data_IF_344116560457
#
_entry.id   IF_344116560457
#
_cell.length_a   1.000
_cell.length_b   1.000
_cell.length_c   1.000
_cell.angle_alpha   90.00
_cell.angle_beta   90.00
_cell.angle_gamma   90.00
#
_symmetry.space_group_name_H-M   'P 1'
#
loop_
_entity.id
_entity.type
_entity.pdbx_description
1 polymer ?
#
# COMPACT_ATOMS: atom_id res chain seq x y z
N UNK A 1 -2.90 -56.78 -21.30
CA UNK A 1 -1.58 -56.14 -21.65
C UNK A 1 -1.80 -55.17 -22.81
N UNK A 2 -1.81 -54.12 -22.59
CA UNK A 2 -1.68 -52.85 -23.48
C UNK A 2 -1.33 -51.63 -22.60
N UNK A 3 0.02 -51.05 -22.76
CA UNK A 3 0.36 -50.16 -22.39
C UNK A 3 -0.25 -48.82 -22.87
N UNK A 4 -0.32 -48.19 -21.74
CA UNK A 4 -1.00 -46.40 -21.47
C UNK A 4 0.50 -45.82 -21.24
N UNK A 5 1.34 -45.41 -21.96
CA UNK A 5 2.24 -44.18 -21.60
C UNK A 5 1.35 -43.00 -22.00
N UNK A 6 0.51 -42.56 -21.27
CA UNK A 6 0.16 -41.09 -21.63
C UNK A 6 1.05 -39.75 -21.47
N UNK A 7 2.54 -40.10 -21.87
CA UNK A 7 3.28 -39.09 -21.48
C UNK A 7 2.19 -37.46 -21.89
N UNK A 8 2.54 -36.74 -20.76
CA UNK A 8 2.09 -35.76 -20.48
C UNK A 8 2.83 -34.60 -21.71
N UNK A 9 2.11 -33.50 -21.98
CA UNK A 9 3.25 -32.71 -22.47
C UNK A 9 4.32 -32.09 -21.88
N UNK A 10 5.30 -31.77 -22.26
CA UNK A 10 6.70 -31.25 -21.67
C UNK A 10 6.09 -29.32 -21.75
N UNK A 11 6.00 -29.00 -20.89
CA UNK A 11 5.06 -27.78 -20.11
C UNK A 11 6.61 -26.94 -20.49
N UNK A 12 7.73 -27.18 -20.52
CA UNK A 12 9.44 -26.19 -20.91
C UNK A 12 9.70 -26.01 -22.23
N UNK A 13 9.00 -27.07 -23.16
CA UNK A 13 8.76 -26.95 -24.23
C UNK A 13 7.93 -25.96 -24.96
N UNK A 14 7.06 -25.70 -24.40
CA UNK A 14 5.25 -24.86 -24.81
C UNK A 14 6.22 -23.43 -24.22
N UNK A 15 6.67 -23.66 -22.79
CA UNK A 15 7.46 -22.34 -22.39
C UNK A 15 8.15 -21.20 -23.30
N UNK A 16 8.97 -22.75 -23.26
CA UNK A 16 9.96 -21.97 -24.50
C UNK A 16 10.14 -21.25 -26.07
N UNK A 17 8.71 -21.96 -26.60
CA UNK A 17 7.72 -21.66 -27.77
C UNK A 17 6.99 -20.35 -27.40
N UNK A 18 6.46 -19.93 -26.47
CA UNK A 18 5.71 -19.25 -26.47
C UNK A 18 7.03 -17.45 -25.65
N UNK A 19 7.64 -17.81 -25.06
CA UNK A 19 8.35 -16.77 -24.66
C UNK A 19 9.92 -16.71 -25.39
N UNK A 20 10.14 -17.67 -25.87
CA UNK A 20 11.36 -17.73 -26.70
C UNK A 20 12.39 -18.67 -26.21
N UNK A 21 13.44 -19.42 -27.32
CA UNK A 21 14.33 -20.13 -26.66
C UNK A 21 15.76 -19.84 -25.82
N UNK A 22 15.39 -18.90 -25.76
CA UNK A 22 16.49 -18.25 -24.81
C UNK A 22 16.05 -18.09 -23.09
N UNK A 23 14.78 -18.26 -22.76
CA UNK A 23 14.41 -17.99 -21.74
C UNK A 23 14.19 -19.12 -20.95
N UNK A 24 14.98 -19.72 -20.00
CA UNK A 24 15.15 -20.20 -19.05
C UNK A 24 14.40 -20.72 -18.06
N UNK A 25 13.75 -21.36 -17.83
CA UNK A 25 12.28 -21.35 -16.79
C UNK A 25 12.76 -20.88 -15.31
N UNK A 26 12.31 -20.03 -14.48
CA UNK A 26 12.92 -20.39 -12.67
C UNK A 26 13.22 -21.58 -12.68
N UNK A 27 14.66 -22.58 -11.84
CA UNK A 27 14.35 -23.12 -11.21
C UNK A 27 13.36 -23.36 -10.09
N UNK A 28 12.92 -22.80 -9.80
CA UNK A 28 11.63 -22.75 -8.49
C UNK A 28 10.71 -22.99 -9.27
N UNK A 29 10.09 -22.39 -10.35
CA UNK A 29 9.13 -22.85 -11.77
C UNK A 29 8.82 -23.95 -11.88
N UNK A 30 10.24 -24.00 -12.71
CA UNK A 30 10.56 -26.00 -12.72
C UNK A 30 9.82 -26.78 -11.67
N UNK A 31 10.79 -26.48 -10.76
CA UNK A 31 10.30 -28.02 -9.86
C UNK A 31 8.60 -27.49 -9.54
N UNK A 32 7.97 -26.44 -9.48
CA UNK A 32 6.62 -26.31 -8.90
C UNK A 32 5.78 -27.02 -10.33
N UNK A 33 6.50 -27.05 -11.16
CA UNK A 33 5.65 -27.52 -12.34
C UNK A 33 5.94 -28.79 -12.36
N UNK A 34 7.09 -29.62 -11.92
CA UNK A 34 7.31 -31.13 -12.27
C UNK A 34 6.20 -31.51 -10.73
N UNK A 35 6.37 -30.91 -9.74
CA UNK A 35 5.37 -31.38 -8.31
C UNK A 35 4.44 -31.74 -8.86
N UNK A 36 3.50 -30.55 -9.80
CA UNK A 36 2.28 -30.64 -10.17
C UNK A 36 1.90 -31.76 -11.55
N UNK A 37 2.66 -32.50 -11.65
CA UNK A 37 2.54 -33.50 -12.63
C UNK A 37 2.93 -35.01 -11.48
N UNK A 38 3.12 -34.62 -10.45
CA UNK A 38 2.82 -35.79 -9.62
C UNK A 38 1.38 -36.04 -9.07
N UNK A 39 0.91 -37.27 -9.47
CA UNK A 39 -0.64 -37.42 -8.63
C UNK A 39 -0.63 -37.54 -7.28
N UNK A 40 -1.28 -36.59 -6.80
CA UNK A 40 -1.55 -36.30 -5.34
C UNK A 40 -1.89 -37.58 -4.35
N UNK A 41 -2.41 -38.69 -5.25
CA UNK A 41 -2.33 -39.62 -4.50
C UNK A 41 -0.83 -40.59 -4.21
N UNK A 42 0.10 -40.39 -4.92
CA UNK A 42 1.28 -41.19 -4.99
C UNK A 42 2.25 -40.53 -3.71
N UNK A 43 1.87 -39.04 -3.31
CA UNK A 43 2.67 -38.38 -2.27
C UNK A 43 2.35 -37.69 -1.34
N UNK A 44 2.49 -37.93 0.19
CA UNK A 44 1.72 -36.81 0.97
C UNK A 44 2.10 -35.36 1.23
N UNK A 45 3.61 -35.69 0.80
CA UNK A 45 4.24 -34.14 0.19
C UNK A 45 3.57 -33.47 -0.63
N UNK A 46 2.86 -34.42 -2.45
CA UNK A 46 2.29 -33.60 -3.16
C UNK A 46 0.93 -33.66 -3.29
N UNK A 47 0.37 -34.07 -1.98
CA UNK A 47 -1.37 -34.28 -1.43
C UNK A 47 -1.01 -32.28 -0.50
N UNK A 48 -0.31 -32.42 0.02
CA UNK A 48 -0.33 -30.82 0.81
C UNK A 48 0.19 -30.02 -0.02
N UNK A 49 1.03 -30.17 -0.84
CA UNK A 49 1.16 -29.07 -1.48
C UNK A 49 0.27 -29.22 -2.88
N UNK A 50 -1.03 -29.61 -2.99
CA UNK A 50 -1.75 -29.49 -4.28
C UNK A 50 -2.70 -29.05 -3.55
N UNK A 51 -3.00 -29.59 -1.79
CA UNK A 51 -3.97 -28.90 -0.97
C UNK A 51 -3.44 -27.64 -0.66
N UNK A 52 -2.35 -26.82 -0.52
CA UNK A 52 -1.52 -25.79 -0.66
C UNK A 52 -1.38 -24.96 -1.51
N UNK A 53 -1.96 -25.30 -2.86
CA UNK A 53 -1.77 -24.68 -4.24
C UNK A 53 -3.27 -24.47 -4.32
N UNK A 54 -4.37 -25.14 -4.06
CA UNK A 54 -5.66 -24.85 -3.98
C UNK A 54 -6.18 -24.01 -3.19
N UNK A 55 -5.68 -23.78 -1.74
CA UNK A 55 -5.99 -22.70 -0.93
C UNK A 55 -5.22 -21.76 -1.70
N UNK A 56 -4.18 -21.38 -2.11
CA UNK A 56 -3.20 -20.15 -2.52
C UNK A 56 -4.41 -19.66 -4.25
N UNK A 57 -4.80 -20.41 -4.83
CA UNK A 57 -5.14 -20.48 -6.00
C UNK A 57 -6.34 -20.35 -6.17
N UNK A 58 -7.34 -21.81 -5.72
CA UNK A 58 -8.55 -21.99 -5.25
C UNK A 58 -9.76 -20.81 -5.50
N UNK A 59 -9.55 -19.35 -4.76
CA UNK A 59 -10.27 -19.27 -4.47
C UNK A 59 -10.57 -17.56 -4.87
N UNK A 60 -11.69 -17.32 -6.00
CA UNK A 60 -12.34 -16.13 -6.08
C UNK A 60 -12.74 -15.19 -4.91
N UNK A 61 -13.31 -15.77 -4.03
CA UNK A 61 -13.38 -14.61 -3.06
C UNK A 61 -12.59 -13.42 -2.09
N UNK A 62 -12.96 -12.48 -2.27
CA UNK A 62 -11.93 -11.18 -1.87
C UNK A 62 -11.43 -11.53 -0.22
N UNK A 63 -12.64 -11.94 0.51
CA UNK A 63 -12.12 -12.82 1.99
C UNK A 63 -11.04 -13.70 2.19
N UNK A 64 -11.05 -14.72 1.19
CA UNK A 64 -10.32 -15.94 1.39
C UNK A 64 -8.92 -15.36 0.74
N UNK A 65 -8.66 -14.14 -0.33
CA UNK A 65 -7.23 -13.75 -0.70
C UNK A 65 -6.85 -12.32 0.58
N UNK A 66 -7.85 -12.43 1.18
CA UNK A 66 -6.96 -11.68 2.45
C UNK A 66 -6.68 -12.19 3.71
N UNK A 67 -7.61 -13.45 3.79
CA UNK A 67 -7.08 -14.73 4.91
C UNK A 67 -5.90 -15.14 4.42
N UNK A 68 -5.48 -15.64 3.28
CA UNK A 68 -4.57 -16.02 2.51
C UNK A 68 -3.17 -15.24 2.98
N UNK A 69 -3.29 -14.21 2.46
CA UNK A 69 -2.11 -13.05 3.14
C UNK A 69 -1.68 -13.02 4.07
N UNK A 70 -2.73 -13.14 4.87
CA UNK A 70 -3.08 -12.89 6.25
C UNK A 70 -1.95 -14.14 6.85
N UNK A 71 -1.97 -15.06 6.60
CA UNK A 71 -1.86 -16.07 7.12
C UNK A 71 0.14 -15.99 6.75
N UNK A 72 -0.17 -15.89 5.09
CA UNK A 72 1.40 -16.02 4.76
C UNK A 72 2.33 -15.11 5.50
N UNK A 73 1.66 -13.65 5.63
CA UNK A 73 2.39 -12.67 6.61
C UNK A 73 2.63 -13.16 8.51
N UNK A 74 1.91 -13.80 8.80
CA UNK A 74 2.01 -14.36 9.94
C UNK A 74 3.12 -15.40 9.80
N UNK A 75 3.31 -16.44 8.77
CA UNK A 75 4.65 -17.01 8.82
C UNK A 75 5.95 -16.44 8.15
N UNK A 76 5.65 -15.38 7.82
CA UNK A 76 6.58 -14.06 8.03
C UNK A 76 7.15 -13.90 8.97
N UNK A 77 6.54 -13.67 9.69
CA UNK A 77 6.44 -13.17 11.04
C UNK A 77 7.24 -14.36 12.10
N UNK A 78 6.82 -15.00 12.05
CA UNK A 78 6.92 -16.41 12.94
C UNK A 78 8.62 -16.99 12.08
N UNK A 79 8.98 -16.21 11.12
CA UNK A 79 10.25 -16.78 10.79
C UNK A 79 11.38 -15.94 11.09
N UNK A 80 10.71 -14.56 11.19
CA UNK A 80 11.60 -13.38 11.78
C UNK A 80 12.05 -13.60 13.25
N UNK A 81 11.34 -14.28 14.12
CA UNK A 81 11.51 -14.82 15.27
C UNK A 81 10.63 -14.62 16.11
N UNK A 82 10.83 -15.04 17.59
CA UNK A 82 9.70 -15.02 18.67
C UNK A 82 8.97 -14.10 18.85
N UNK A 83 7.56 -13.83 18.54
CA UNK A 83 6.09 -12.91 18.70
C UNK A 83 5.57 -13.53 20.13
N UNK A 84 5.74 -12.47 20.86
CA UNK A 84 5.61 -12.80 22.51
C UNK A 84 3.87 -12.42 22.11
N UNK A 85 2.66 -13.08 22.52
CA UNK A 85 1.40 -12.54 23.10
C UNK A 85 1.54 -11.17 24.14
N UNK A 86 1.04 -10.36 23.89
CA UNK A 86 0.88 -8.94 24.60
C UNK A 86 -0.08 -9.37 26.08
N UNK A 87 0.71 -8.68 26.77
CA UNK A 87 0.54 -8.87 28.67
C UNK A 87 -0.52 -7.91 28.29
N UNK A 88 -1.42 -7.81 29.77
CA UNK A 88 -2.48 -7.05 30.58
C UNK A 88 -1.46 -5.72 30.95
N UNK A 89 -0.42 -6.31 31.13
CA UNK A 89 0.39 -4.94 31.98
C UNK A 89 0.73 -4.18 30.32
N UNK A 90 1.01 -4.29 29.42
CA UNK A 90 1.25 -4.16 28.12
C UNK A 90 0.11 -3.01 27.57
N UNK A 91 -0.77 -3.91 27.23
CA UNK A 91 -2.56 -3.28 26.74
C UNK A 91 -2.55 -2.19 27.86
N UNK A 92 -2.64 -2.32 29.31
CA UNK A 92 -2.76 -0.86 30.19
C UNK A 92 -1.67 0.10 29.97
N UNK A 93 -0.50 -0.02 29.65
CA UNK A 93 0.56 1.08 29.54
C UNK A 93 0.01 1.55 28.29
N UNK A 94 -0.60 0.56 27.30
CA UNK A 94 -0.58 1.69 25.69
C UNK A 94 -1.81 2.26 25.87
N UNK A 95 -2.89 2.07 26.65
CA UNK A 95 -4.20 2.42 26.96
C UNK A 95 -3.73 4.03 27.55
N UNK A 96 -3.02 3.91 28.82
CA UNK A 96 -2.53 4.74 29.68
C UNK A 96 -1.83 5.33 28.46
N UNK A 97 -0.35 5.54 28.44
CA UNK A 97 0.13 6.21 27.10
C UNK A 97 -0.81 6.66 26.68
N UNK A 98 -1.80 6.46 25.54
CA UNK A 98 -2.23 6.87 24.40
C UNK A 98 -3.71 7.95 25.23
N UNK A 99 -4.08 7.71 26.42
CA UNK A 99 -4.79 8.69 27.35
C UNK A 99 -3.78 9.88 27.28
N UNK A 100 -2.85 9.85 27.52
CA UNK A 100 -1.98 10.97 28.05
C UNK A 100 -1.45 11.45 26.92
N UNK A 101 -1.27 10.96 25.73
CA UNK A 101 -0.98 11.66 24.24
C UNK A 101 -2.21 12.67 24.23
N UNK A 102 -3.39 11.99 24.54
CA UNK A 102 -4.35 12.65 23.36
C UNK A 102 -4.55 14.01 24.80
N UNK A 103 -4.29 14.12 25.92
CA UNK A 103 -4.15 15.27 27.07
C UNK A 103 -3.15 16.24 26.17
N UNK A 104 -2.01 15.55 25.63
CA UNK A 104 -1.16 16.70 25.43
C UNK A 104 -1.37 17.04 24.22
N UNK A 105 -1.95 16.38 22.80
CA UNK A 105 -2.33 16.99 21.66
C UNK A 105 -3.75 17.77 21.91
N UNK A 106 -4.54 17.73 22.67
CA UNK A 106 -5.60 18.81 22.82
C UNK A 106 -5.09 20.14 22.87
N UNK A 107 -4.21 20.88 23.60
CA UNK A 107 -3.78 22.24 23.09
C UNK A 107 -2.71 22.77 22.24
N UNK A 108 -2.22 21.25 21.40
CA UNK A 108 -1.34 21.54 20.18
C UNK A 108 -2.46 21.76 18.35
N UNK A 109 -3.66 20.78 18.83
CA UNK A 109 -4.70 20.94 17.53
C UNK A 109 -5.58 20.96 17.73
N UNK A 110 -6.68 21.57 16.44
CA UNK A 110 -7.73 21.10 16.65
C UNK A 110 -8.74 20.29 15.70
N UNK A 111 -8.01 19.06 15.43
CA UNK A 111 -8.19 18.19 15.31
C UNK A 111 -8.55 17.18 16.24
N UNK A 112 -9.85 16.57 16.42
CA UNK A 112 -10.06 15.90 17.82
C UNK A 112 -10.31 14.31 17.02
N UNK A 113 -10.42 13.53 17.77
CA UNK A 113 -10.81 11.90 17.69
C UNK A 113 -11.68 11.96 18.80
N UNK A 114 -12.51 11.32 19.23
CA UNK A 114 -13.73 10.93 19.76
C UNK A 114 -13.14 9.43 20.39
N UNK A 115 -12.86 9.33 21.82
CA UNK A 115 -13.17 8.23 21.74
C UNK A 115 -11.76 7.82 21.52
N UNK A 116 -10.29 7.81 21.25
CA UNK A 116 -9.14 7.20 20.65
C UNK A 116 -9.48 5.84 21.34
N UNK A 117 -8.78 5.27 21.15
CA UNK A 117 -8.70 3.83 21.73
C UNK A 117 -7.09 3.14 21.79
N UNK A 118 -6.91 3.18 22.78
CA UNK A 118 -5.09 2.65 22.99
C UNK A 118 -4.89 1.76 22.91
N UNK A 119 -4.15 0.79 22.09
CA UNK A 119 -4.04 -0.63 21.91
C UNK A 119 -2.77 -1.32 22.03
N UNK A 120 -1.78 -2.14 22.62
CA UNK A 120 -1.00 -3.02 22.28
C UNK A 120 -1.01 -4.18 21.41
N UNK A 121 -0.13 -4.21 20.24
CA UNK A 121 -0.68 -5.10 19.18
C UNK A 121 1.10 -5.67 19.19
N UNK A 122 1.38 -7.07 18.86
CA UNK A 122 2.19 -7.78 18.73
C UNK A 122 2.58 -7.57 16.96
N UNK A 123 3.04 -8.40 16.44
CA UNK A 123 3.66 -8.23 14.92
C UNK A 123 2.51 -8.88 14.56
N UNK A 124 2.35 -9.71 15.00
CA UNK A 124 0.45 -10.77 13.72
C UNK A 124 -0.39 -9.91 14.25
N UNK A 125 -0.89 -9.11 15.51
CA UNK A 125 -2.12 -8.71 15.55
C UNK A 125 -1.95 -7.62 14.96
N UNK A 126 -0.80 -7.07 14.18
CA UNK A 126 -0.92 -5.32 13.56
C UNK A 126 -0.86 -6.29 12.26
N UNK A 127 -0.47 -7.35 11.61
CA UNK A 127 -0.88 -8.00 10.37
C UNK A 127 -1.83 -8.33 10.38
N UNK A 128 -2.92 -8.80 11.11
CA UNK A 128 -4.17 -9.00 11.02
C UNK A 128 -4.86 -8.11 11.06
N UNK A 129 -4.39 -6.70 11.59
CA UNK A 129 -5.58 -5.16 11.91
C UNK A 129 -5.21 -4.82 10.90
N UNK A 130 -4.33 -4.77 9.82
CA UNK A 130 -3.68 -4.08 8.93
C UNK A 130 -4.10 -4.38 7.69
N UNK A 131 -4.18 -5.89 7.42
CA UNK A 131 -4.47 -6.69 6.09
C UNK A 131 -5.02 -6.10 5.55
N UNK A 132 -6.74 -5.90 5.37
CA UNK A 132 -8.04 -5.16 4.55
C UNK A 132 -7.44 -4.04 4.25
N UNK A 133 -7.00 -2.99 4.73
CA UNK A 133 -6.54 -1.74 4.55
C UNK A 133 -5.33 -1.82 3.67
N UNK A 134 -4.39 -2.67 3.65
CA UNK A 134 -3.53 -3.17 2.76
C UNK A 134 -4.06 -3.83 1.37
N UNK A 135 -4.68 -4.50 1.31
CA UNK A 135 -5.77 -4.95 0.24
C UNK A 135 -6.47 -3.94 -0.93
N UNK A 136 -7.27 -3.06 -0.14
CA UNK A 136 -7.75 -1.86 -0.34
C UNK A 136 -6.93 -0.79 -1.17
N UNK A 137 -5.77 -0.84 -0.46
CA UNK A 137 -4.82 0.24 -1.15
C UNK A 137 -3.89 -0.16 -2.08
N UNK A 138 -3.68 -1.37 -2.40
CA UNK A 138 -2.95 -2.22 -3.53
C UNK A 138 -3.79 -2.97 -4.61
N UNK A 139 -4.90 -3.31 -4.35
CA UNK A 139 -5.88 -4.11 -5.53
C UNK A 139 -5.60 -3.17 -6.35
N UNK A 140 -6.30 -1.90 -6.64
CA UNK A 140 -5.87 -1.03 -7.58
C UNK A 140 -5.07 -0.87 -8.42
N UNK A 141 -3.35 -0.96 -7.99
CA UNK A 141 -2.23 -1.35 -8.93
C UNK A 141 -2.45 -2.87 -9.36
N UNK A 142 -2.32 -3.88 -8.61
CA UNK A 142 -2.48 -4.67 -9.12
C UNK A 142 -3.57 -5.50 -10.16
N UNK A 143 -4.68 -4.46 -10.39
CA UNK A 143 -5.76 -4.85 -10.95
C UNK A 143 -5.07 -4.60 -12.52
N UNK A 144 -4.54 -2.82 -12.59
CA UNK A 144 -4.18 -2.27 -13.48
C UNK A 144 -2.80 -3.15 -14.23
N UNK A 145 -1.92 -3.82 -13.06
CA UNK A 145 -0.92 -4.70 -14.00
C UNK A 145 -1.64 -6.47 -14.26
N UNK A 146 -2.84 -6.45 -14.20
CA UNK A 146 -3.51 -7.85 -14.71
C UNK A 146 -4.12 -7.26 -16.11
N UNK A 147 -4.71 -5.77 -16.31
CA UNK A 147 -5.38 -5.29 -17.47
C UNK A 147 -3.97 -5.11 -18.28
N UNK A 148 -3.02 -4.88 -17.57
CA UNK A 148 -2.25 -4.50 -18.96
C UNK A 148 -1.50 -5.93 -19.97
N UNK A 149 -1.72 -6.45 -18.42
CA UNK A 149 -0.87 -8.00 -19.14
C UNK A 149 -2.24 -8.76 -20.38
N UNK A 150 -3.23 -8.70 -19.84
CA UNK A 150 -4.33 -9.05 -20.93
C UNK A 150 -4.18 -8.92 -21.99
N UNK A 151 -4.34 -6.76 -21.91
CA UNK A 151 -4.25 -6.08 -23.12
C UNK A 151 -2.75 -6.53 -23.67
N UNK A 152 -1.92 -6.67 -23.61
CA UNK A 152 -0.27 -7.06 -24.05
C UNK A 152 -0.59 -8.51 -24.72
N UNK A 153 -1.34 -9.42 -23.98
CA UNK A 153 -1.48 -10.70 -24.45
C UNK A 153 -2.21 -10.83 -25.76
N UNK A 154 -3.65 -9.81 -25.72
CA UNK A 154 -4.83 -9.91 -26.32
C UNK A 154 -4.21 -8.73 -28.14
N UNK A 155 -2.97 -8.43 -27.64
CA UNK A 155 -2.91 -7.43 -28.92
C UNK A 155 -1.80 -8.31 -29.82
N UNK A 156 -0.82 -9.05 -28.93
CA UNK A 156 0.06 -10.16 -29.40
C UNK A 156 -0.77 -11.19 -30.40
N UNK A 157 -2.58 -11.49 -29.69
CA UNK A 157 -2.78 -12.63 -30.22
C UNK A 157 -3.96 -12.20 -31.56
N UNK A 158 -3.72 -10.62 -31.58
CA UNK A 158 -4.42 -10.08 -32.72
C UNK A 158 -3.49 -9.95 -33.83
N UNK A 159 -2.20 -9.50 -33.46
CA UNK A 159 -1.06 -10.04 -34.51
C UNK A 159 -1.08 -11.01 -34.91
N UNK A 160 -1.24 -12.20 -34.41
CA UNK A 160 -0.76 -13.47 -34.79
C UNK A 160 -2.08 -13.81 -35.67
N UNK A 161 -3.13 -13.50 -35.30
CA UNK A 161 -4.47 -13.53 -36.06
C UNK A 161 -4.48 -12.75 -37.60
N UNK A 162 -4.48 -11.13 -37.08
CA UNK A 162 -3.90 -10.77 -38.88
C UNK A 162 -3.18 -11.25 -39.76
N UNK A 163 -2.24 -12.38 -39.50
CA UNK A 163 -1.33 -13.40 -40.59
C UNK A 163 -2.14 -14.41 -40.76
N UNK A 164 -3.10 -15.41 -40.18
CA UNK A 164 -3.70 -16.14 -40.79
C UNK A 164 -5.20 -16.15 -40.12
N UNK A 165 -6.09 -16.27 -41.62
CA UNK A 165 -7.49 -16.43 -41.45
C UNK A 165 -7.90 -17.54 -40.55
N UNK A 166 -7.46 -18.67 -40.65
CA UNK A 166 -7.24 -19.42 -39.60
C UNK A 166 -6.04 -20.02 -38.48
N UNK A 167 -5.59 -19.75 -37.22
CA UNK A 167 -4.88 -20.37 -37.22
C UNK A 167 -5.07 -21.51 -36.66
N UNK A 168 -4.55 -23.06 -37.77
CA UNK A 168 -4.88 -24.15 -37.02
C UNK A 168 -3.93 -24.44 -35.81
N UNK A 169 -4.38 -24.94 -34.65
CA UNK A 169 -4.11 -25.35 -33.22
C UNK A 169 -3.39 -26.31 -33.78
N UNK A 170 -3.37 -27.13 -34.69
CA UNK A 170 -2.18 -28.23 -35.12
C UNK A 170 -1.11 -27.52 -35.19
N UNK A 171 -1.11 -26.72 -36.03
CA UNK A 171 0.49 -25.84 -36.79
C UNK A 171 1.19 -25.26 -35.38
N UNK A 172 0.88 -25.58 -34.02
CA UNK A 172 1.04 -24.93 -32.85
C UNK A 172 1.60 -26.36 -31.99
N UNK A 173 1.85 -27.32 -32.49
CA UNK A 173 1.72 -28.48 -32.05
C UNK A 173 1.46 -28.85 -30.63
N UNK A 174 0.28 -28.70 -30.53
CA UNK A 174 -0.28 -28.94 -29.12
C UNK A 174 -1.26 -30.57 -29.43
N UNK A 175 -0.78 -31.04 -28.52
CA UNK A 175 -1.21 -32.56 -28.54
C UNK A 175 -2.92 -32.86 -28.67
N UNK A 176 -3.62 -33.63 -28.91
CA UNK A 176 -4.59 -34.07 -29.61
C UNK A 176 -5.56 -34.23 -28.45
N UNK A 177 -5.08 -34.84 -27.14
CA UNK A 177 -5.43 -34.37 -25.97
C UNK A 177 -5.83 -33.54 -24.96
N UNK A 178 -4.85 -32.23 -25.80
CA UNK A 178 -5.20 -30.84 -25.21
C UNK A 178 -5.96 -30.58 -25.86
N UNK A 179 -5.89 -30.44 -27.35
CA UNK A 179 -7.34 -29.66 -28.22
C UNK A 179 -8.31 -30.62 -28.35
N UNK A 180 -8.79 -31.60 -27.78
CA UNK A 180 -10.14 -32.48 -27.22
C UNK A 180 -10.54 -31.74 -25.88
N UNK A 181 -9.65 -31.39 -24.71
CA UNK A 181 -10.14 -30.14 -23.85
C UNK A 181 -10.16 -29.13 -24.31
N UNK A 182 -9.76 -28.50 -24.92
CA UNK A 182 -10.14 -27.07 -25.11
C UNK A 182 -11.11 -26.73 -26.56
N UNK A 183 -11.82 -27.90 -26.81
CA UNK A 183 -13.03 -27.76 -27.58
C UNK A 183 -12.81 -28.65 -28.87
N UNK A 184 -11.84 -28.95 -29.59
CA UNK A 184 -11.32 -28.92 -30.71
C UNK A 184 -10.33 -28.43 -31.60
N UNK A 185 -9.92 -28.54 -32.99
CA UNK A 185 -8.80 -27.90 -33.73
C UNK A 185 -9.27 -26.52 -34.14
N UNK A 186 -10.92 -26.25 -34.64
CA UNK A 186 -11.63 -25.76 -34.86
C UNK A 186 -12.44 -24.77 -34.09
N UNK A 187 -12.01 -25.20 -33.10
CA UNK A 187 -12.18 -24.01 -31.53
C UNK A 187 -12.01 -22.24 -31.80
N UNK A 188 -12.69 -21.11 -31.97
CA UNK A 188 -12.22 -20.15 -32.21
C UNK A 188 -11.28 -19.62 -30.96
N UNK A 189 -10.24 -18.78 -31.23
CA UNK A 189 -9.12 -18.63 -30.21
C UNK A 189 -9.59 -17.34 -29.32
N UNK A 190 -10.75 -16.98 -29.50
CA UNK A 190 -11.39 -16.30 -28.39
C UNK A 190 -12.16 -17.17 -27.40
N UNK A 191 -12.92 -18.26 -27.86
CA UNK A 191 -13.49 -19.34 -26.75
C UNK A 191 -11.81 -19.66 -26.08
N UNK A 192 -10.97 -20.36 -26.58
CA UNK A 192 -9.69 -20.69 -25.69
C UNK A 192 -9.73 -19.70 -24.81
N UNK A 193 -9.64 -18.21 -25.27
CA UNK A 193 -9.44 -17.08 -24.25
C UNK A 193 -9.93 -16.90 -23.26
N UNK A 194 -11.35 -17.09 -23.69
CA UNK A 194 -12.51 -17.15 -22.19
C UNK A 194 -12.23 -18.49 -21.60
N UNK A 195 -11.73 -19.72 -22.03
CA UNK A 195 -11.30 -21.11 -20.51
C UNK A 195 -10.23 -20.28 -20.01
N UNK A 196 -9.39 -20.13 -20.82
CA UNK A 196 -7.79 -19.77 -19.88
C UNK A 196 -7.68 -18.12 -19.39
N UNK A 197 -8.70 -17.51 -19.72
CA UNK A 197 -8.63 -16.01 -18.71
C UNK A 197 -8.52 -16.54 -17.12
N UNK A 198 -10.31 -17.05 -16.42
CA UNK A 198 -10.39 -17.17 -15.48
C UNK A 198 -8.87 -18.19 -14.63
N UNK A 199 -8.63 -18.74 -14.93
CA UNK A 199 -7.46 -19.32 -14.61
C UNK A 199 -6.13 -18.86 -14.33
N UNK A 200 -6.15 -17.71 -15.57
CA UNK A 200 -4.68 -16.72 -15.11
C UNK A 200 -5.07 -15.62 -14.38
N UNK A 201 -6.32 -15.28 -14.39
CA UNK A 201 -6.68 -14.09 -13.08
C UNK A 201 -6.81 -14.69 -11.96
N UNK A 202 -7.23 -15.90 -11.43
CA UNK A 202 -7.28 -16.75 -10.59
C UNK A 202 -5.66 -16.76 -9.66
N UNK A 203 -4.90 -17.27 -10.45
CA UNK A 203 -3.69 -17.17 -10.60
C UNK A 203 -2.58 -16.05 -10.40
N UNK A 204 -3.22 -14.82 -11.04
CA UNK A 204 -2.91 -13.64 -10.78
C UNK A 204 -2.65 -13.11 -9.21
N UNK A 205 -4.67 -13.29 -8.85
CA UNK A 205 -4.42 -12.92 -7.74
C UNK A 205 -4.38 -13.79 -6.47
N UNK A 206 -3.87 -15.15 -6.86
CA UNK A 206 -2.98 -15.70 -5.91
C UNK A 206 -1.65 -15.36 -5.18
N UNK A 207 -0.66 -15.05 -6.57
CA UNK A 207 0.42 -14.60 -6.83
C UNK A 207 0.23 -13.12 -6.00
N UNK A 208 -0.14 -12.57 -6.44
CA UNK A 208 -0.49 -11.27 -5.68
C UNK A 208 -1.00 -11.13 -3.79
N UNK A 209 -1.80 -11.78 -3.54
CA UNK A 209 -2.31 -12.32 -2.28
C UNK A 209 -0.59 -12.26 -1.55
N UNK A 210 0.30 -13.78 -2.30
CA UNK A 210 1.22 -14.27 -1.39
C UNK A 210 2.21 -12.90 -1.62
N UNK A 211 2.77 -12.28 -2.74
CA UNK A 211 3.50 -11.01 -2.26
C UNK A 211 3.14 -10.32 -1.56
N UNK A 212 1.88 -9.50 -1.10
CA UNK A 212 1.26 -8.81 -0.41
C UNK A 212 1.61 -9.27 0.97
N UNK A 213 1.20 -10.47 1.35
CA UNK A 213 1.33 -11.67 2.62
C UNK A 213 3.25 -11.46 3.14
N UNK A 214 3.54 -11.62 1.78
CA UNK A 214 5.16 -11.35 1.97
C UNK A 214 5.88 -10.23 2.59
N UNK A 215 5.27 -9.15 1.85
CA UNK A 215 5.68 -8.06 2.13
C UNK A 215 5.10 -6.99 2.88
N UNK A 216 3.94 -7.05 3.82
CA UNK A 216 3.17 -6.53 5.11
C UNK A 216 3.88 -7.81 6.10
N UNK A 217 4.25 -8.66 6.20
CA UNK A 217 5.01 -9.59 7.23
C UNK A 217 6.38 -9.02 7.56
N UNK A 218 6.69 -8.61 6.06
CA UNK A 218 8.15 -8.71 6.55
C UNK A 218 8.34 -6.82 7.31
N UNK A 219 7.22 -5.98 6.75
CA UNK A 219 7.25 -4.76 7.54
C UNK A 219 6.67 -4.78 9.09
N UNK A 220 5.82 -5.88 9.07
CA UNK A 220 5.92 -5.95 10.63
C UNK A 220 6.97 -5.99 11.76
N UNK A 221 7.91 -6.56 10.96
CA UNK A 221 9.25 -6.71 12.14
C UNK A 221 9.72 -5.30 12.20
N UNK A 222 10.01 -4.07 11.76
CA UNK A 222 10.08 -3.11 11.71
C UNK A 222 9.64 -1.58 12.45
N UNK A 223 7.68 -2.24 12.42
CA UNK A 223 7.02 -1.08 12.79
C UNK A 223 6.88 -1.06 14.50
N UNK A 224 6.80 -0.09 14.74
CA UNK A 224 6.67 0.32 16.34
C UNK A 224 5.16 1.04 16.55
N UNK A 225 4.33 1.25 15.89
CA UNK A 225 2.81 1.62 15.93
C UNK A 225 2.27 1.37 14.66
N UNK A 226 0.79 1.18 14.66
CA UNK A 226 -0.23 1.23 13.89
C UNK A 226 0.07 1.86 12.55
N UNK A 227 0.08 2.82 12.59
CA UNK A 227 0.08 3.41 11.42
C UNK A 227 1.40 4.68 10.68
N UNK A 228 2.93 3.23 11.71
CA UNK A 228 4.13 4.31 11.35
C UNK A 228 4.88 4.51 10.04
N UNK A 229 3.86 3.64 8.46
CA UNK A 229 3.99 3.86 7.84
C UNK A 229 3.29 4.60 6.56
N UNK A 230 2.86 5.97 7.90
CA UNK A 230 2.03 7.15 6.94
C UNK A 230 0.82 7.01 6.27
N UNK A 231 0.42 5.58 6.52
CA UNK A 231 -1.01 5.54 5.65
C UNK A 231 -1.93 5.04 6.42
N UNK A 232 -3.43 5.04 6.14
CA UNK A 232 -4.43 5.02 7.06
C UNK A 232 -5.18 3.39 7.02
N UNK A 233 -4.27 2.70 7.91
CA UNK A 233 -4.03 1.41 8.04
C UNK A 233 -4.89 0.77 8.81
N UNK A 234 -5.17 1.05 9.70
CA UNK A 234 -5.37 1.38 11.08
C UNK A 234 -7.27 1.26 10.79
N UNK A 235 -8.35 0.78 11.81
CA UNK A 235 -9.52 1.15 11.67
C UNK A 235 -9.41 2.80 12.59
N UNK A 236 -10.31 3.71 12.29
CA UNK A 236 -10.36 4.92 12.68
C UNK A 236 -10.71 5.42 14.58
N UNK A 237 -9.78 5.70 14.88
CA UNK A 237 -9.61 6.01 16.34
C UNK A 237 -8.55 5.33 17.20
N UNK A 238 -8.19 3.82 16.23
CA UNK A 238 -7.48 3.02 16.92
C UNK A 238 -5.81 3.60 17.00
N UNK A 239 -5.30 3.69 18.06
CA UNK A 239 -3.86 4.35 18.52
C UNK A 239 -3.28 3.04 18.94
N UNK A 240 -2.50 1.86 17.83
CA UNK A 240 -1.57 1.62 18.36
C UNK A 240 -0.31 0.98 18.48
N UNK A 241 0.40 0.90 19.94
CA UNK A 241 1.63 0.60 19.74
C UNK A 241 2.14 -0.99 19.87
N UNK A 242 3.69 -0.88 19.95
CA UNK A 242 4.45 -2.73 19.71
C UNK A 242 5.17 -2.77 20.77
N UNK A 243 4.92 -2.93 21.75
CA UNK A 243 5.63 -2.48 23.02
C UNK A 243 6.73 -3.38 22.76
N UNK A 244 6.82 -4.59 21.80
CA UNK A 244 8.10 -5.13 21.57
C UNK A 244 9.34 -4.44 21.24
N UNK A 245 8.79 -3.71 19.66
CA UNK A 245 9.06 -2.88 18.94
C UNK A 245 10.12 -1.43 19.62
N UNK A 246 9.10 -0.62 20.62
CA UNK A 246 8.95 0.55 21.87
C UNK A 246 10.24 -0.30 22.66
N UNK A 247 10.27 -1.23 23.67
CA UNK A 247 11.18 -1.47 24.04
C UNK A 247 12.70 -1.16 23.19
N UNK A 248 12.72 -2.08 22.08
CA UNK A 248 14.08 -2.14 21.39
C UNK A 248 14.28 -1.06 21.02
N UNK A 249 13.34 -0.05 20.59
CA UNK A 249 14.22 1.34 20.42
C UNK A 249 14.76 1.88 21.66
N UNK A 250 14.10 1.96 22.90
CA UNK A 250 14.67 2.21 23.98
C UNK A 250 15.89 2.04 24.47
N UNK A 251 15.63 0.62 24.36
CA UNK A 251 17.24 0.03 24.25
C UNK A 251 18.40 0.20 23.59
N UNK A 252 18.12 0.96 22.10
CA UNK A 252 19.41 1.27 21.15
C UNK A 252 19.49 3.01 21.05
N UNK A 253 18.64 3.43 22.04
CA UNK A 253 18.81 5.15 21.69
C UNK A 253 19.57 5.14 23.38
N UNK A 254 19.21 3.91 24.30
CA UNK A 254 19.28 4.47 25.93
C UNK A 254 18.48 5.49 26.79
N UNK A 255 17.33 5.13 26.33
CA UNK A 255 16.19 6.70 26.79
C UNK A 255 15.38 5.71 27.31
N UNK A 256 14.82 6.05 28.54
CA UNK A 256 14.12 5.14 29.28
C UNK A 256 12.79 4.89 28.34
N UNK A 257 12.30 3.60 28.61
CA UNK A 257 11.21 2.92 27.91
C UNK A 257 9.54 4.14 28.06
N UNK A 258 9.55 4.21 29.12
CA UNK A 258 8.12 4.96 29.21
C UNK A 258 8.32 6.09 28.32
N UNK A 259 9.40 6.86 28.48
CA UNK A 259 9.51 8.25 27.40
C UNK A 259 9.25 8.15 25.59
N UNK A 260 10.02 6.45 25.47
CA UNK A 260 9.91 6.20 24.36
C UNK A 260 8.15 6.01 23.68
N UNK A 261 7.71 5.64 24.86
CA UNK A 261 6.41 4.78 24.30
C UNK A 261 5.27 5.82 24.58
N UNK A 262 5.30 7.62 25.27
CA UNK A 262 4.81 8.08 25.24
C UNK A 262 4.91 9.31 23.91
N UNK A 263 6.35 9.17 23.56
CA UNK A 263 6.79 10.23 22.18
C UNK A 263 5.97 9.12 20.75
N UNK A 264 5.86 7.87 21.04
CA UNK A 264 5.49 7.24 20.16
C UNK A 264 4.01 7.10 19.98
N UNK A 265 3.03 7.39 21.32
CA UNK A 265 1.88 7.23 21.67
C UNK A 265 1.12 8.52 20.94
N UNK A 266 1.93 9.71 21.59
CA UNK A 266 2.14 11.48 21.03
C UNK A 266 1.85 11.18 19.69
N UNK A 267 3.02 10.80 18.73
CA UNK A 267 2.96 10.88 17.28
C UNK A 267 1.93 9.98 16.76
N UNK A 268 2.08 8.55 17.42
CA UNK A 268 0.68 8.14 16.83
C UNK A 268 -0.37 8.68 16.94
N UNK A 269 -1.33 8.86 17.84
CA UNK A 269 -2.41 9.50 18.24
C UNK A 269 -2.57 10.78 17.33
N UNK A 270 -1.18 11.56 17.11
CA UNK A 270 -1.26 12.66 16.48
C UNK A 270 -1.69 12.41 14.50
N UNK A 271 -1.26 11.11 14.51
CA UNK A 271 -1.50 10.56 12.61
C UNK A 271 -2.94 9.95 12.57
N UNK A 272 -3.68 9.82 13.90
CA UNK A 272 -4.65 9.15 13.61
C UNK A 272 -5.72 10.24 13.42
N UNK A 273 -5.65 10.98 14.77
CA UNK A 273 -6.24 12.43 14.47
C UNK A 273 -6.46 13.15 13.23
N UNK A 274 -5.20 13.15 12.36
CA UNK A 274 -5.60 13.77 10.82
C UNK A 274 -6.36 12.71 9.99
N UNK A 275 -5.94 11.35 10.28
CA UNK A 275 -6.65 10.47 9.50
C UNK A 275 -7.90 10.42 9.19
N UNK A 276 -8.47 10.88 11.03
CA UNK A 276 -9.73 10.68 11.53
C UNK A 276 -10.58 11.57 11.33
N UNK A 277 -9.71 12.94 11.80
CA UNK A 277 -10.89 14.09 11.45
C UNK A 277 -10.30 14.80 10.48
N UNK A 278 -9.98 14.49 8.98
CA UNK A 278 -9.68 14.92 8.09
C UNK A 278 -10.26 13.45 6.69
N UNK A 279 -11.61 13.57 6.39
CA UNK A 279 -12.41 12.14 5.82
C UNK A 279 -12.32 12.03 4.90
N UNK A 280 -11.81 13.21 4.14
CA UNK A 280 -11.21 12.91 2.67
C UNK A 280 -9.82 12.45 2.26
N UNK A 281 -8.92 12.29 2.88
CA UNK A 281 -7.59 12.30 3.30
C UNK A 281 -7.22 10.98 2.42
N UNK A 282 -7.58 10.21 3.52
CA UNK A 282 -7.33 8.53 3.57
C UNK A 282 -8.46 7.99 1.66
N UNK A 283 -8.90 8.08 1.07
CA UNK A 283 -9.59 8.51 -0.01
C UNK A 283 -8.85 8.71 -1.03
N UNK A 284 -8.34 10.02 -0.62
CA UNK A 284 -7.52 10.68 -1.67
C UNK A 284 -5.87 10.12 -2.01
N UNK A 285 -5.75 9.64 -0.59
CA UNK A 285 -4.21 8.64 -0.70
C UNK A 285 -4.15 7.29 -1.66
N UNK A 286 -5.69 6.61 -0.98
CA UNK A 286 -6.31 5.79 -1.89
C UNK A 286 -6.26 6.09 -3.60
N UNK A 287 -7.17 6.92 -3.88
CA UNK A 287 -7.04 7.23 -5.32
C UNK A 287 -5.80 7.55 -5.55
N UNK A 288 -4.88 8.21 -5.56
CA UNK A 288 -3.14 8.09 -5.73
C UNK A 288 -2.31 7.07 -5.62
N UNK A 289 -2.44 6.53 -5.09
CA UNK A 289 -1.95 4.80 -5.74
C UNK A 289 -2.42 4.27 -6.35
N UNK A 290 -4.16 4.13 -6.63
CA UNK A 290 -4.39 3.49 -7.63
C UNK A 290 -4.93 4.20 -9.16
N UNK A 291 -4.05 5.64 -8.94
CA UNK A 291 -3.96 6.22 -10.30
C UNK A 291 -2.46 6.23 -10.97
N UNK A 292 -1.63 5.24 -9.82
CA UNK A 292 -0.52 5.31 -10.80
C UNK A 292 -0.70 3.93 -11.79
N UNK A 293 -0.80 4.76 -13.14
CA UNK A 293 -1.15 3.58 -13.94
C UNK A 293 0.06 2.50 -14.11
N UNK A 294 -0.09 1.17 -13.64
CA UNK A 294 1.10 -0.14 -14.62
C UNK A 294 0.72 -0.32 -15.47
N UNK A 295 -0.39 0.07 -16.02
CA UNK A 295 -0.93 -1.14 -17.47
C UNK A 295 -0.06 -0.49 -18.56
N UNK A 296 1.21 -0.09 -18.66
CA UNK A 296 1.69 0.51 -19.56
C UNK A 296 2.73 -1.23 -20.04
N UNK A 297 1.62 -2.21 -21.51
CA UNK A 297 2.85 -3.37 -21.34
C UNK A 297 4.18 -3.19 -21.89
N UNK A 298 4.80 -2.46 -22.43
CA UNK A 298 6.37 -2.52 -22.37
C UNK A 298 7.32 -2.04 -21.09
N UNK A 299 6.65 -1.40 -20.06
CA UNK A 299 7.13 -1.46 -18.95
C UNK A 299 6.99 -2.72 -18.01
N UNK A 300 6.10 -3.52 -18.56
CA UNK A 300 5.45 -4.38 -17.70
C UNK A 300 6.66 -5.23 -18.45
N UNK A 301 6.98 -5.39 -20.00
CA UNK A 301 7.56 -6.65 -20.37
C UNK A 301 8.92 -6.58 -20.02
N UNK A 302 9.79 -5.19 -19.51
CA UNK A 302 11.27 -4.84 -19.02
C UNK A 302 11.08 -5.36 -17.46
N UNK A 303 10.16 -4.97 -16.64
CA UNK A 303 9.68 -5.03 -15.49
C UNK A 303 9.67 -6.75 -15.35
N UNK A 304 9.50 -7.63 -16.15
CA UNK A 304 8.76 -9.17 -16.14
C UNK A 304 10.33 -9.45 -16.59
N UNK A 305 11.28 -8.87 -17.40
CA UNK A 305 12.31 -9.61 -17.96
C UNK A 305 13.59 -9.42 -16.85
N UNK A 306 13.63 -8.43 -15.85
CA UNK A 306 14.16 -8.07 -14.67
C UNK A 306 14.00 -8.79 -13.24
N UNK A 307 12.61 -9.54 -13.05
CA UNK A 307 12.29 -10.20 -12.25
C UNK A 307 12.09 -9.04 -11.09
N UNK A 308 11.63 -7.77 -11.69
CA UNK A 308 11.63 -6.34 -10.78
C UNK A 308 10.37 -5.72 -11.16
N UNK A 309 9.17 -6.45 -10.42
CA UNK A 309 7.56 -6.40 -11.23
C UNK A 309 7.02 -4.67 -10.93
N UNK A 310 8.25 -3.70 -10.33
CA UNK A 310 8.26 -2.64 -9.61
C UNK A 310 9.37 -1.42 -10.23
N UNK A 311 9.98 -1.96 -10.80
CA UNK A 311 11.86 -1.11 -11.72
C UNK A 311 11.54 -0.60 -12.73
N UNK A 312 10.15 -0.28 -13.49
CA UNK A 312 10.22 -0.04 -14.85
C UNK A 312 10.52 1.54 -14.50
N UNK A 313 11.28 1.85 -15.53
CA UNK A 313 11.11 3.53 -15.56
C UNK A 313 9.73 4.65 -15.51
N UNK A 314 9.57 4.90 -14.28
CA UNK A 314 7.75 5.58 -14.70
C UNK A 314 7.51 6.30 -15.76
N UNK A 315 6.36 6.49 -16.27
CA UNK A 315 5.83 7.52 -17.57
C UNK A 315 6.19 8.90 -16.58
N UNK A 316 6.07 10.11 -17.44
CA UNK A 316 6.18 11.28 -16.86
C UNK A 316 4.44 11.43 -16.47
N UNK A 317 3.45 10.72 -16.79
CA UNK A 317 1.95 10.38 -16.07
C UNK A 317 1.82 9.75 -14.74
N UNK A 318 2.72 8.48 -14.81
CA UNK A 318 2.94 7.91 -13.56
C UNK A 318 4.13 8.60 -12.90
N UNK A 319 5.06 9.56 -13.11
CA UNK A 319 6.02 10.32 -11.98
C UNK A 319 5.00 11.07 -11.45
N UNK A 320 4.51 11.98 -12.46
CA UNK A 320 3.47 13.13 -11.55
C UNK A 320 2.11 12.76 -10.75
N UNK A 321 1.57 11.28 -10.72
CA UNK A 321 0.96 10.69 -9.82
C UNK A 321 1.43 10.83 -8.53
N UNK A 322 2.50 10.05 -8.74
CA UNK A 322 3.84 9.25 -7.74
C UNK A 322 4.47 10.54 -6.98
N UNK A 323 4.60 11.84 -7.60
CA UNK A 323 5.48 13.38 -7.09
C UNK A 323 3.54 13.72 -6.14
N UNK A 324 2.49 13.66 -6.65
CA UNK A 324 1.61 14.08 -5.62
C UNK A 324 1.41 13.15 -4.96
N UNK A 325 1.56 12.16 -4.87
CA UNK A 325 1.07 10.83 -3.55
C UNK A 325 2.27 11.28 -2.75
N UNK A 326 4.00 12.00 -2.94
CA UNK A 326 4.46 11.95 -2.20
C UNK A 326 4.46 13.27 -1.73
N UNK A 327 4.16 14.00 -2.51
CA UNK A 327 3.86 15.00 -2.30
C UNK A 327 2.63 15.53 -0.57
N UNK A 328 1.65 14.87 -0.66
CA UNK A 328 0.44 14.47 0.58
C UNK A 328 1.13 13.47 1.53
N UNK A 329 2.18 12.62 1.11
CA UNK A 329 2.64 11.62 2.44
C UNK A 329 3.69 13.15 2.88
N UNK A 330 4.43 13.55 2.35
CA UNK A 330 5.23 14.35 3.34
C UNK A 330 4.46 15.92 4.17
N UNK A 331 3.41 15.85 3.29
CA UNK A 331 2.79 17.09 4.49
C UNK A 331 2.04 16.21 5.47
N UNK A 332 1.37 15.20 5.21
CA UNK A 332 1.16 14.23 6.53
C UNK A 332 2.28 14.22 7.58
N UNK A 333 2.99 13.63 6.99
CA UNK A 333 3.95 13.49 8.28
C UNK A 333 5.29 15.15 8.48
N UNK A 334 4.74 16.02 8.06
CA UNK A 334 5.26 17.11 8.32
C UNK A 334 4.24 17.63 9.60
N UNK A 335 2.87 17.62 9.19
CA UNK A 335 2.48 18.08 10.06
C UNK A 335 2.46 17.18 11.45
N UNK A 336 2.46 15.89 11.28
CA UNK A 336 3.00 14.94 12.39
C UNK A 336 3.73 15.40 13.34
N UNK A 337 5.08 15.41 12.58
CA UNK A 337 5.88 16.07 13.07
C UNK A 337 6.28 17.20 14.05
N UNK A 338 5.38 18.19 13.73
CA UNK A 338 5.68 19.26 13.93
C UNK A 338 4.26 19.77 15.53
N UNK A 339 3.08 18.56 15.88
CA UNK A 339 2.34 18.94 16.05
C UNK A 339 2.76 18.06 17.73
N UNK A 340 3.46 16.62 17.10
CA UNK A 340 4.12 15.69 17.92
C UNK A 340 5.30 17.01 18.99
N UNK A 341 5.90 17.49 18.23
CA UNK A 341 7.43 17.89 18.74
C UNK A 341 6.40 18.97 19.73
N UNK A 342 5.05 19.60 19.28
CA UNK A 342 4.70 20.79 20.33
C UNK A 342 3.86 19.93 21.23
N UNK A 343 3.18 18.98 21.56
CA UNK A 343 3.02 18.58 22.12
C UNK A 343 3.94 17.89 23.51
N UNK A 344 5.23 17.20 22.92
CA UNK A 344 5.54 16.63 23.80
C UNK A 344 6.81 17.27 24.28
N UNK A 345 7.08 18.53 24.08
CA UNK A 345 7.86 19.76 24.27
C UNK A 345 8.15 20.11 25.78
N UNK A 346 7.10 20.32 26.50
CA UNK A 346 6.74 20.76 27.68
C UNK A 346 6.82 19.20 28.89
N UNK A 347 7.17 18.14 28.28
CA UNK A 347 6.84 17.05 29.24
C UNK A 347 7.83 15.92 28.99
N UNK A 348 8.45 15.57 27.54
CA UNK A 348 9.40 15.47 27.57
C UNK A 348 10.91 15.57 27.82
N UNK A 349 12.16 15.21 28.74
CA UNK A 349 13.19 15.83 28.82
C UNK A 349 13.91 15.53 27.34
N UNK A 350 14.04 14.19 26.89
CA UNK A 350 14.38 13.40 25.64
C UNK A 350 13.77 13.94 24.59
N UNK A 351 12.67 14.83 24.56
CA UNK A 351 11.89 15.17 23.21
C UNK A 351 12.60 15.52 22.14
N UNK A 352 13.60 16.32 21.87
CA UNK A 352 14.40 16.83 20.84
C UNK A 352 15.48 15.13 19.91
N UNK A 353 15.95 14.62 21.07
CA UNK A 353 16.48 13.19 21.25
C UNK A 353 15.59 12.28 20.11
N UNK A 354 14.73 12.00 20.91
CA UNK A 354 13.56 10.95 20.43
C UNK A 354 12.73 11.55 18.53
N UNK A 355 12.62 12.80 18.78
CA UNK A 355 12.27 13.55 17.12
C UNK A 355 13.41 13.26 16.36
N UNK A 356 14.61 13.58 16.59
CA UNK A 356 16.13 13.02 15.88
C UNK A 356 16.05 11.81 15.49
N UNK A 357 15.87 11.22 16.41
CA UNK A 357 15.57 9.21 15.84
C UNK A 357 14.49 8.98 15.21
N UNK A 358 13.17 10.05 15.23
CA UNK A 358 12.25 9.39 14.40
C UNK A 358 12.01 9.81 12.95
N UNK A 359 12.66 10.99 12.70
CA UNK A 359 13.38 11.09 11.67
C UNK A 359 14.49 10.37 10.70
N UNK A 360 15.64 9.82 11.78
CA UNK A 360 16.11 8.67 11.09
C UNK A 360 15.49 7.97 11.16
N UNK A 361 14.78 7.17 11.61
CA UNK A 361 13.95 6.11 11.30
C UNK A 361 13.32 6.05 10.19
N UNK A 362 13.02 7.10 9.53
CA UNK A 362 12.18 7.11 8.75
C UNK A 362 12.93 6.86 7.34
N UNK A 363 13.92 7.54 7.33
CA UNK A 363 15.16 7.30 5.88
C UNK A 363 15.59 5.56 5.95
N UNK A 364 15.10 4.40 5.37
CA UNK A 364 15.26 3.38 4.67
C UNK A 364 14.18 2.57 5.83
N UNK A 365 13.15 3.42 6.38
CA UNK A 365 12.55 2.92 7.69
C UNK A 365 11.06 2.04 6.91
N UNK A 366 10.18 1.69 7.52
CA UNK A 366 9.18 0.74 7.27
C UNK A 366 7.94 1.29 6.27
N UNK A 367 8.02 3.08 5.83
CA UNK A 367 7.81 3.79 5.39
C UNK A 367 8.04 3.58 4.12
N UNK A 368 9.37 3.92 3.86
CA UNK A 368 9.97 4.15 2.48
C UNK A 368 10.20 2.64 2.09
N UNK A 369 10.45 1.21 2.37
CA UNK A 369 9.97 0.06 2.56
C UNK A 369 8.85 -0.34 1.48
N UNK A 370 7.65 -0.12 2.50
CA UNK A 370 5.97 -0.23 2.35
C UNK A 370 6.17 0.57 0.39
N UNK A 371 6.56 1.92 0.73
CA UNK A 371 6.43 2.33 -0.63
C UNK A 371 7.12 1.96 -1.61
N UNK A 372 8.65 1.86 -1.38
CA UNK A 372 9.26 1.35 -2.46
C UNK A 372 8.81 0.21 -3.27
N UNK A 373 8.56 -0.96 -1.66
CA UNK A 373 7.77 -2.14 -2.43
C UNK A 373 6.44 -2.51 -2.82
N UNK A 374 5.30 -1.62 -2.93
CA UNK A 374 4.20 -1.83 -3.30
C UNK A 374 3.71 -0.97 -4.29
N UNK A 375 4.51 0.51 -4.26
CA UNK A 375 4.26 1.46 -5.32
C UNK A 375 5.11 1.50 -6.46
N UNK A 376 6.11 1.51 -5.81
CA UNK A 376 8.11 1.94 -6.60
C UNK A 376 7.97 3.43 -5.91
N UNK A 377 7.13 4.14 -5.00
CA UNK A 377 7.76 5.46 -4.80
C UNK A 377 8.63 5.41 -3.64
N UNK A 378 9.68 6.33 -4.14
CA UNK A 378 10.73 6.95 -2.91
C UNK A 378 10.69 8.10 -2.73
N UNK A 379 10.07 8.05 -1.00
CA UNK A 379 9.47 9.51 -0.34
C UNK A 379 10.86 10.12 0.29
N UNK A 380 11.04 11.23 -0.97
CA UNK A 380 12.42 12.31 -0.49
C UNK A 380 12.38 12.83 0.85
N UNK A 381 13.38 12.53 1.85
CA UNK A 381 13.67 13.47 2.53
C UNK A 381 13.31 14.91 2.48
N UNK A 382 13.99 15.32 1.25
CA UNK A 382 13.62 17.15 1.61
C UNK A 382 12.09 17.43 1.40
N UNK A 383 11.66 16.92 0.80
CA UNK A 383 10.02 16.87 0.70
C UNK A 383 9.11 17.22 2.79
N UNK A 384 9.72 16.05 3.24
CA UNK A 384 9.13 16.05 4.77
C UNK A 384 9.44 17.42 5.38
N UNK A 385 10.87 18.12 4.91
CA UNK A 385 11.58 19.20 6.14
C UNK A 385 11.02 20.35 5.07
N UNK A 386 10.76 20.50 3.60
CA UNK A 386 9.60 21.45 3.52
C UNK A 386 8.41 21.35 3.52
N UNK A 387 7.36 20.45 3.96
CA UNK A 387 6.17 20.45 4.55
C UNK A 387 6.30 20.92 5.93
N UNK A 388 7.53 20.40 6.67
CA UNK A 388 7.47 20.95 8.28
C UNK A 388 7.69 22.23 8.46
N UNK A 389 8.36 22.74 8.19
CA UNK A 389 8.61 24.14 7.61
C UNK A 389 7.18 25.03 6.97
N UNK A 390 6.35 24.50 6.12
CA UNK A 390 5.54 25.11 5.78
C UNK A 390 4.73 25.10 7.09
N UNK A 391 4.05 23.67 7.36
CA UNK A 391 3.26 24.02 8.80
C UNK A 391 3.55 24.88 9.76
N UNK A 392 5.20 25.02 9.83
CA UNK A 392 5.16 26.16 11.34
C UNK A 392 5.46 27.43 10.64
N UNK A 393 5.38 27.68 9.24
CA UNK A 393 4.81 29.13 8.90
C UNK A 393 3.46 29.36 9.01
N UNK A 394 2.74 28.65 8.94
CA UNK A 394 1.18 29.08 9.20
C UNK A 394 1.21 28.88 10.05
N UNK A 395 1.58 28.27 11.09
CA UNK A 395 1.26 28.16 12.83
C UNK A 395 2.03 29.54 13.16
N UNK A 396 3.05 29.75 12.60
CA UNK A 396 3.56 31.61 12.67
C UNK A 396 2.58 32.74 12.31
N UNK A 397 2.49 32.52 11.46
CA UNK A 397 0.83 33.28 10.46
C UNK A 397 -0.14 33.44 11.37
N UNK A 398 -0.92 32.83 11.43
CA UNK A 398 -2.06 32.82 12.06
C UNK A 398 -2.62 31.58 13.23
N UNK A 399 -1.22 30.86 14.01
CA UNK A 399 -1.48 29.54 15.12
C UNK A 399 -2.08 28.46 14.60
N UNK A 400 -2.39 27.83 15.69
CA UNK A 400 -3.50 26.31 15.10
C UNK A 400 -4.44 26.45 14.12
N UNK A 401 -5.54 27.36 14.03
CA UNK A 401 -6.66 27.39 13.54
C UNK A 401 -6.37 27.23 12.28
N UNK A 402 -5.46 28.59 11.50
CA UNK A 402 -5.24 28.67 10.18
C UNK A 402 -4.06 27.64 9.46
N UNK A 403 -3.60 26.62 10.47
CA UNK A 403 -2.31 25.57 10.09
C UNK A 403 -3.73 24.16 9.62
N UNK A 404 -4.41 23.98 10.90
CA UNK A 404 -5.53 23.00 10.89
C UNK A 404 -6.50 23.25 9.92
N UNK A 405 -7.30 24.32 9.54
CA UNK A 405 -8.14 24.88 8.21
C UNK A 405 -7.96 24.34 7.44
N UNK A 406 -6.43 24.22 6.82
CA UNK A 406 -5.68 23.97 5.59
C UNK A 406 -6.04 22.52 5.24
N UNK A 407 -7.13 21.59 6.32
CA UNK A 407 -6.70 20.04 6.01
C UNK A 407 -8.50 20.51 6.28
N UNK A 408 -9.36 21.52 5.96
CA UNK A 408 -10.97 21.00 6.09
C UNK A 408 -11.10 20.83 4.21
N UNK A 409 -10.32 21.44 3.52
CA UNK A 409 -11.08 20.97 2.17
C UNK A 409 -9.78 20.34 1.26
N UNK A 410 -9.94 19.42 0.27
CA UNK A 410 -8.78 18.80 -0.34
C UNK A 410 -8.29 20.40 -1.40
N UNK A 411 -9.27 21.09 -1.40
CA UNK A 411 -8.71 22.71 -2.57
C UNK A 411 -7.93 23.33 -1.40
N UNK A 412 -8.03 23.21 -0.19
CA UNK A 412 -7.01 24.04 0.72
C UNK A 412 -5.91 23.49 0.90
N UNK A 413 -5.84 22.34 1.02
CA UNK A 413 -4.59 21.63 1.41
C UNK A 413 -3.47 21.58 0.57
N UNK A 414 -2.09 22.46 1.00
CA UNK A 414 -0.76 22.46 0.06
C UNK A 414 -1.16 21.29 -0.75
N UNK A 415 -0.28 21.83 -2.02
CA UNK A 415 -0.01 20.54 -3.03
C UNK A 415 1.77 20.80 -3.34
N UNK A 416 2.31 19.85 -4.06
CA UNK A 416 3.39 19.96 -4.59
C UNK A 416 4.31 21.09 -4.65
N UNK A 417 3.57 22.18 -5.52
CA UNK A 417 3.95 23.67 -6.02
C UNK A 417 3.90 24.61 -4.97
N UNK A 418 3.34 24.05 -3.88
CA UNK A 418 3.01 24.89 -2.30
C UNK A 418 4.04 24.81 -1.21
N UNK A 419 5.23 23.40 -1.15
CA UNK A 419 6.03 22.66 -1.14
C UNK A 419 7.48 23.61 -1.37
N UNK A 420 7.25 23.87 -2.74
CA UNK A 420 7.94 24.53 -3.61
C UNK A 420 7.80 26.26 -2.89
N UNK A 421 7.28 26.83 -2.68
CA UNK A 421 6.94 28.06 -2.20
C UNK A 421 5.75 28.30 -1.53
N UNK A 422 6.47 27.95 -0.08
CA UNK A 422 5.74 27.73 1.55
C UNK A 422 5.46 29.20 1.43
N UNK A 423 6.06 30.23 1.35
CA UNK A 423 5.21 31.73 1.56
C UNK A 423 4.62 32.15 0.86
N UNK A 424 3.97 31.78 -0.26
CA UNK A 424 3.54 31.97 -1.30
C UNK A 424 2.15 31.73 -0.65
N UNK A 425 1.90 30.29 -0.78
CA UNK A 425 0.89 29.26 0.48
C UNK A 425 0.48 30.22 1.07
N UNK A 426 1.64 30.41 2.00
CA UNK A 426 1.26 30.79 3.53
C UNK A 426 -0.21 32.40 3.60
N UNK A 427 0.53 33.25 2.56
CA UNK A 427 0.27 34.59 2.28
C UNK A 427 -1.09 33.99 2.09
N UNK A 428 -1.45 33.41 0.32
CA UNK A 428 -2.57 32.61 -0.06
C UNK A 428 -3.58 32.73 1.26
N UNK A 429 -3.62 31.66 2.21
CA UNK A 429 -4.37 31.47 3.36
C UNK A 429 -4.30 32.23 4.42
N UNK A 430 -3.74 33.10 4.46
CA UNK A 430 -4.01 33.97 5.27
C UNK A 430 -4.84 35.57 4.94
N UNK A 431 -4.82 35.87 3.76
CA UNK A 431 -5.40 36.54 2.98
C UNK A 431 -6.74 36.81 3.50
N UNK A 432 -7.69 37.72 3.55
CA UNK A 432 -8.78 37.83 4.27
C UNK A 432 -9.71 37.58 2.54
N UNK A 433 -10.77 36.29 2.51
CA UNK A 433 -11.29 36.16 1.13
C UNK A 433 -12.01 37.25 0.75
N UNK A 434 -11.75 36.99 -0.54
CA UNK A 434 -12.07 37.98 -1.75
C UNK A 434 -12.94 37.96 -2.23
N UNK A 435 -13.92 38.37 -2.21
CA UNK A 435 -15.45 38.10 -2.55
C UNK A 435 -15.41 37.35 -4.52
N UNK A 436 -15.77 36.29 -4.56
CA UNK A 436 -16.08 36.30 -6.01
C UNK A 436 -17.00 37.00 -6.63
N UNK A 437 -17.46 36.64 -7.45
CA UNK A 437 -18.11 37.71 -9.01
C UNK A 437 -19.77 37.24 -8.70
N UNK A 438 -20.38 35.74 -7.84
CA UNK A 438 -21.68 35.63 -7.06
C UNK A 438 -21.67 36.75 -5.75
N UNK A 439 -20.80 36.79 -4.83
CA UNK A 439 -20.95 37.75 -3.63
C UNK A 439 -20.83 39.06 -3.96
N UNK A 440 -20.26 39.44 -4.65
CA UNK A 440 -20.41 41.14 -5.47
C UNK A 440 -21.59 41.03 -5.90
N UNK A 441 -22.23 40.49 -6.75
CA UNK A 441 -23.58 40.01 -7.77
C UNK A 441 -24.81 40.35 -6.21
N UNK A 442 -24.58 39.65 -5.49
CA UNK A 442 -25.25 39.30 -3.93
C UNK A 442 -25.20 40.61 -3.35
N UNK A 443 -23.96 40.99 -3.26
CA UNK A 443 -24.20 42.44 -2.00
C UNK A 443 -24.49 43.37 -2.90
N UNK A 444 -24.42 43.27 -4.63
CA UNK A 444 -25.30 44.63 -5.32
C UNK A 444 -27.04 44.40 -5.09
N UNK A 445 -27.25 43.44 -5.24
CA UNK A 445 -28.89 42.73 -5.14
C UNK A 445 -29.29 43.03 -3.87
N UNK A 446 -28.30 42.91 -2.72
CA UNK A 446 -28.85 43.49 -1.30
C UNK A 446 -28.79 44.91 -1.21
N UNK A 447 -27.75 45.61 -1.55
CA UNK A 447 -27.69 47.02 -1.30
C UNK A 447 -29.02 47.89 -2.42
N UNK A 448 -29.45 46.74 -3.53
CA UNK A 448 -30.57 47.60 -4.32
C UNK A 448 -32.06 47.55 -3.63
N UNK A 449 -31.83 46.32 -2.74
CA UNK A 449 -33.38 45.94 -2.12
C UNK A 449 -33.48 47.24 -0.61
N UNK A 450 -32.17 47.03 -0.25
CA UNK A 450 -32.47 48.22 0.82
C UNK A 450 -32.47 49.53 0.52
N UNK A 451 -32.13 49.88 -1.09
CA UNK A 451 -31.95 51.55 -1.62
C UNK A 451 -33.88 51.76 -1.49
N UNK A 452 -34.87 50.61 -1.88
CA UNK A 452 -36.18 50.64 -1.97
C UNK A 452 -36.75 50.59 -0.84
N UNK A 453 -36.69 50.59 0.07
CA UNK A 453 -37.51 51.05 1.75
C UNK A 453 -37.27 51.95 2.30
#
# INVERSE_FOLDING_TARGET
>A
MADRDESMPDFAALFAQLFGPDVELPPELAQMMAALQQDPASSPMAAMMHQQMQALFGSSDPNARVATATDLARKVVAQVGADASITEHQRREASEAVAVASLWLDPVTTLEVPDAQGQAWSRAEWVEATMPAWFRLVEPVAEGVTGAAKSAMKAQLDRLAEGTENLDLRALGLPESLLAQLGGADTPLSALLGQVTPAMEQMSSGMFAAQLGQGVGALAADVVSGTEVGLPVTDPGIVALMPAQVAQVAADLGIDEAQVRLYLAVREAARVRLFTGVPWLGPQIEAAIGSVDMSDPAALNEAMSQAQLFAATPTPQQQSALDRLGATLALVEGWVDLVTAAAVAPHLPQAAALGEAARRRRVGGPAQKAFAGFVGLDVEPRRLRDATNLWAALFDRGGMPLRDASWDHPDLAPTADDLDDPLGYVDRRAAPPQPDAMDLELDRLLSEADGDA
#
